data_IF_791956953708
#
_entry.id   IF_791956953708
#
_cell.length_a   1.000
_cell.length_b   1.000
_cell.length_c   1.000
_cell.angle_alpha   90.00
_cell.angle_beta   90.00
_cell.angle_gamma   90.00
#
_symmetry.space_group_name_H-M   'P 1'
#
loop_
_entity.id
_entity.type
_entity.pdbx_description
1 polymer ?
#
# COMPACT_ATOMS: atom_id res chain seq x y z
N UNK A 1 4.80 3.12 -15.25
CA UNK A 1 4.28 1.65 -14.33
C UNK A 1 4.69 1.46 -13.19
N UNK A 2 4.22 1.15 -12.11
CA UNK A 2 4.77 0.41 -10.79
C UNK A 2 3.74 -0.46 -10.05
N UNK A 3 4.84 -0.11 -8.61
CA UNK A 3 3.74 -0.68 -7.74
C UNK A 3 3.37 0.11 -6.28
N UNK A 4 2.42 0.02 -5.42
CA UNK A 4 2.27 0.20 -4.43
C UNK A 4 1.44 -0.52 -3.58
N UNK A 5 2.42 -0.43 -2.22
CA UNK A 5 2.37 -1.94 -1.43
C UNK A 5 1.83 -1.06 0.15
N UNK A 6 0.45 -1.26 0.75
CA UNK A 6 0.50 -0.77 2.04
C UNK A 6 0.20 -1.89 3.07
N UNK A 7 0.54 -1.91 4.18
CA UNK A 7 0.61 -2.51 5.49
C UNK A 7 0.51 -1.75 6.78
N UNK A 8 -0.86 -2.21 7.34
CA UNK A 8 -1.16 -2.06 8.88
C UNK A 8 0.01 -3.16 9.91
N UNK A 9 0.12 -2.44 10.64
CA UNK A 9 1.16 -2.70 11.18
C UNK A 9 1.12 -2.88 13.03
N UNK A 10 1.08 -3.13 14.05
CA UNK A 10 1.13 -3.08 15.29
C UNK A 10 2.70 -3.17 15.90
N UNK A 11 2.76 -1.58 16.18
CA UNK A 11 4.28 -1.08 16.93
C UNK A 11 3.98 -1.28 18.32
N UNK A 12 5.20 -2.49 18.89
CA UNK A 12 5.06 -2.31 20.30
C UNK A 12 5.69 -1.39 20.83
N UNK A 13 5.12 -0.90 22.37
CA UNK A 13 6.11 0.51 23.18
C UNK A 13 7.35 0.11 23.35
N UNK A 14 8.01 -1.09 23.35
CA UNK A 14 9.22 -1.01 23.28
C UNK A 14 10.47 -0.31 21.75
N UNK A 15 9.88 -0.04 20.92
CA UNK A 15 9.93 0.34 19.81
C UNK A 15 10.85 -0.32 19.11
N UNK A 16 11.32 -1.55 19.37
CA UNK A 16 12.03 -2.36 18.66
C UNK A 16 11.45 -3.92 17.71
N UNK A 17 9.87 -4.05 18.25
CA UNK A 17 9.35 -4.84 17.52
C UNK A 17 8.21 -4.15 17.00
N UNK A 18 7.39 -4.84 15.95
CA UNK A 18 6.44 -4.42 15.26
C UNK A 18 6.47 -5.78 14.48
N UNK A 19 4.96 -6.19 14.37
CA UNK A 19 3.97 -7.22 13.58
C UNK A 19 3.51 -6.42 12.68
N UNK A 20 3.71 -7.12 10.99
CA UNK A 20 2.62 -6.97 10.03
C UNK A 20 0.97 -7.80 10.46
N UNK A 21 0.49 -6.65 10.53
CA UNK A 21 -0.79 -7.46 10.57
C UNK A 21 -1.41 -7.68 9.59
N UNK A 22 -2.11 -7.15 8.67
CA UNK A 22 -2.36 -7.28 7.44
C UNK A 22 -1.36 -6.00 5.85
N UNK A 23 -1.41 -6.93 4.62
CA UNK A 23 -0.75 -5.79 3.64
C UNK A 23 -1.63 -6.30 2.42
N UNK A 24 -1.71 -5.54 1.52
CA UNK A 24 -2.21 -5.64 0.16
C UNK A 24 -1.03 -4.30 -0.68
N UNK A 25 -1.53 -4.70 -2.45
CA UNK A 25 -0.80 -4.21 -3.17
C UNK A 25 -1.99 -3.95 -4.27
N UNK A 26 -1.05 -2.98 -5.31
CA UNK A 26 -1.70 -2.47 -6.35
C UNK A 26 -0.63 -2.62 -7.22
N UNK A 27 -0.44 -3.03 -8.37
CA UNK A 27 -0.02 -2.13 -9.72
C UNK A 27 -0.51 -1.50 -10.43
N UNK A 28 -0.01 -0.49 -10.53
CA UNK A 28 -0.99 0.33 -11.54
C UNK A 28 -1.33 0.31 -12.91
N UNK A 29 -0.64 -0.26 -13.80
CA UNK A 29 -1.40 -0.72 -14.92
C UNK A 29 -2.62 -1.54 -14.65
N UNK A 30 -2.86 -2.26 -13.32
CA UNK A 30 -4.40 -2.62 -13.17
C UNK A 30 -5.27 -2.02 -12.46
N UNK A 31 -5.19 -0.75 -12.05
CA UNK A 31 -5.82 0.39 -11.41
C UNK A 31 -7.41 0.12 -11.65
N UNK A 32 -7.82 -0.45 -12.97
CA UNK A 32 -9.36 -0.31 -13.48
C UNK A 32 -10.03 -1.44 -13.39
N UNK A 33 -9.17 -2.22 -12.50
CA UNK A 33 -9.59 -4.24 -12.23
C UNK A 33 -9.75 -5.01 -13.11
N UNK A 34 -9.80 -4.56 -14.51
CA UNK A 34 -9.13 -5.48 -16.09
C UNK A 34 -7.45 -5.87 -16.26
N UNK A 35 -7.48 -7.04 -15.72
CA UNK A 35 -6.05 -7.69 -15.67
C UNK A 35 -6.11 -8.39 -16.93
N UNK A 36 -6.59 -8.18 -18.29
CA UNK A 36 -6.72 -8.80 -19.41
C UNK A 36 -6.36 -7.58 -20.06
N UNK A 37 -6.78 -6.00 -19.68
CA UNK A 37 -6.13 -4.90 -20.72
C UNK A 37 -5.90 -4.00 -19.88
N UNK A 38 -3.96 -4.19 -19.41
CA UNK A 38 -3.70 -3.31 -18.64
C UNK A 38 -3.41 -1.86 -18.89
N UNK A 39 -3.56 -0.65 -18.72
CA UNK A 39 -3.77 0.48 -18.78
C UNK A 39 -2.69 1.50 -18.38
N UNK A 40 -1.86 2.08 -18.96
CA UNK A 40 -0.65 3.35 -18.22
C UNK A 40 -1.14 3.73 -17.60
N UNK A 41 -0.24 4.12 -16.24
CA UNK A 41 -0.35 5.35 -15.65
C UNK A 41 0.22 6.80 -16.40
N UNK A 42 -0.21 7.97 -16.71
CA UNK A 42 1.21 9.04 -16.90
C UNK A 42 1.94 9.58 -16.09
N UNK A 43 3.11 9.28 -16.25
CA UNK A 43 3.71 9.93 -15.11
C UNK A 43 3.56 11.52 -14.48
N UNK A 44 3.80 11.77 -13.54
CA UNK A 44 3.47 12.82 -12.85
C UNK A 44 1.82 13.62 -13.01
N UNK A 45 0.90 12.68 -13.00
CA UNK A 45 -0.13 12.65 -13.15
C UNK A 45 -0.76 12.42 -11.20
N UNK A 46 -1.02 12.62 -10.93
CA UNK A 46 -2.03 12.51 -9.51
C UNK A 46 -2.98 11.45 -10.14
N UNK A 47 -2.99 10.08 -8.65
CA UNK A 47 -4.33 9.19 -9.10
C UNK A 47 -4.59 9.08 -7.46
N UNK A 48 -6.04 8.44 -7.45
CA UNK A 48 -6.72 7.84 -6.03
C UNK A 48 -6.60 5.79 -6.55
N UNK A 49 -5.86 5.98 -5.48
CA UNK A 49 -5.38 4.42 -5.29
C UNK A 49 -6.46 3.77 -3.94
N UNK A 50 -7.17 2.94 -4.23
CA UNK A 50 -8.71 1.78 -3.60
C UNK A 50 -7.73 0.78 -3.18
N UNK A 51 -7.36 0.46 -1.99
CA UNK A 51 -6.95 -0.63 -1.47
C UNK A 51 -8.05 -1.33 -0.96
N UNK A 52 -7.58 -2.73 -1.69
CA UNK A 52 -8.34 -4.03 -1.01
C UNK A 52 -7.66 -4.57 0.07
N UNK A 53 -7.41 -4.73 1.13
CA UNK A 53 -6.65 -4.73 1.82
C UNK A 53 -7.29 -6.36 2.86
N UNK A 54 -8.03 -6.68 2.75
CA UNK A 54 -9.30 -8.03 3.29
C UNK A 54 -9.76 -7.59 4.64
N UNK A 55 -10.08 -8.78 5.26
CA UNK A 55 -10.41 -8.38 6.73
C UNK A 55 -9.48 -9.52 7.68
N UNK A 56 -9.46 -8.61 9.10
CA UNK A 56 -8.88 -8.63 10.41
C UNK A 56 -9.76 -8.45 10.85
N UNK A 57 -9.51 -9.11 12.40
CA UNK A 57 -10.03 -8.67 13.66
C UNK A 57 -8.65 -8.92 14.41
N UNK A 58 -8.21 -7.47 15.33
CA UNK A 58 -7.03 -7.65 16.17
C UNK A 58 -7.59 -6.22 17.12
N UNK A 59 -7.18 -6.96 18.40
CA UNK A 59 -6.72 -6.17 19.35
C UNK A 59 -5.71 -5.51 19.65
N UNK A 60 -5.33 -3.81 19.59
CA UNK A 60 -4.33 -3.31 20.04
C UNK A 60 -4.47 -3.07 21.42
N UNK A 61 -3.16 -3.62 22.13
CA UNK A 61 -2.86 -3.58 23.53
C UNK A 61 -2.73 -1.96 23.97
N UNK A 62 -3.18 -1.50 25.43
CA UNK A 62 -2.78 -0.49 25.80
C UNK A 62 -1.19 0.45 25.03
N UNK A 63 -0.80 1.41 24.90
CA UNK A 63 0.71 2.07 24.65
C UNK A 63 0.50 1.42 23.47
N UNK A 64 0.32 0.26 22.73
CA UNK A 64 0.87 0.40 21.02
C UNK A 64 0.48 1.47 20.01
N UNK A 65 1.31 1.43 18.86
CA UNK A 65 0.71 2.31 17.85
C UNK A 65 0.32 1.38 16.66
N UNK A 66 -0.75 2.23 15.94
CA UNK A 66 -1.03 1.65 14.83
C UNK A 66 -0.19 2.45 13.70
N UNK A 67 0.49 1.84 13.18
CA UNK A 67 1.54 2.16 11.83
C UNK A 67 0.74 1.88 10.43
N UNK A 68 0.78 2.62 9.72
CA UNK A 68 0.64 2.56 7.84
C UNK A 68 2.19 2.58 7.57
N UNK A 69 2.53 1.60 6.51
CA UNK A 69 3.66 1.80 6.06
C UNK A 69 3.20 1.30 4.31
N UNK A 70 3.88 2.34 3.49
CA UNK A 70 3.39 3.04 2.23
C UNK A 70 4.38 2.58 1.36
N UNK A 71 5.11 1.98 0.75
CA UNK A 71 6.31 1.40 -0.44
C UNK A 71 5.74 1.21 -1.98
N UNK A 72 6.80 0.84 -2.72
CA UNK A 72 6.37 0.27 -4.03
C UNK A 72 6.80 -1.11 -4.54
N UNK A 73 7.01 -1.37 -3.40
CA UNK A 73 7.78 -3.03 -3.18
C UNK A 73 7.81 -3.82 -2.05
N UNK A 74 7.56 -4.70 -2.30
CA UNK A 74 7.26 -6.14 -1.39
C UNK A 74 7.92 -7.73 -1.40
N UNK A 75 8.83 -7.34 -1.67
CA UNK A 75 9.64 -9.12 -2.19
C UNK A 75 9.85 -9.55 -1.05
N UNK A 76 9.43 -10.80 -1.39
CA UNK A 76 8.97 -11.99 -2.42
C UNK A 76 7.78 -12.17 -2.26
N UNK A 77 6.97 -11.19 -1.67
CA UNK A 77 5.37 -11.40 -0.96
C UNK A 77 4.86 -11.23 -2.43
N UNK A 78 5.38 -10.20 -3.32
CA UNK A 78 5.28 -9.99 -4.89
C UNK A 78 6.31 -9.53 -5.55
N UNK A 79 6.38 -10.02 -7.03
CA UNK A 79 7.09 -9.96 -7.97
C UNK A 79 7.46 -8.23 -8.09
N UNK A 80 8.92 -7.96 -8.00
CA UNK A 80 9.39 -6.52 -8.44
C UNK A 80 9.09 -5.71 -9.77
N UNK A 81 8.01 -4.66 -9.44
CA UNK A 81 8.12 -4.14 -10.69
C UNK A 81 9.03 -3.30 -11.28
N UNK A 82 9.27 -3.68 -12.91
CA UNK A 82 10.65 -3.06 -13.21
C UNK A 82 10.23 -1.83 -13.46
N UNK A 83 9.22 -1.02 -13.33
CA UNK A 83 8.72 0.33 -13.83
C UNK A 83 9.02 0.58 -15.15
N UNK A 84 9.04 -0.29 -16.19
CA UNK A 84 9.28 -0.04 -17.88
C UNK A 84 7.77 -0.20 -18.37
N UNK A 85 6.67 -0.59 -17.53
CA UNK A 85 5.17 -0.76 -18.52
C UNK A 85 5.83 -2.54 -19.09
N UNK A 86 6.77 -3.36 -18.69
CA UNK A 86 6.55 -4.29 -19.88
C UNK A 86 7.79 -4.07 -21.10
N UNK A 87 8.80 -2.62 -21.09
CA UNK A 87 9.39 -2.49 -21.95
C UNK A 87 10.58 -3.25 -20.97
N UNK A 88 11.47 -3.15 -22.03
CA UNK A 88 13.50 -3.68 -21.47
C UNK A 88 14.15 -2.82 -22.10
N UNK A 89 14.89 -2.33 -21.32
CA UNK A 89 16.44 -1.82 -21.00
C UNK A 89 17.36 -2.31 -20.48
N UNK A 90 18.32 -2.10 -20.53
CA UNK A 90 20.40 -2.70 -20.50
C UNK A 90 20.23 -3.43 -19.05
N UNK A 91 18.92 -2.20 -18.31
CA UNK A 91 19.11 -2.76 -16.34
C UNK A 91 18.18 -3.73 -16.42
N UNK A 92 17.14 -3.68 -17.03
CA UNK A 92 15.91 -5.20 -16.91
C UNK A 92 15.20 -3.88 -15.84
N UNK A 93 15.29 -3.00 -15.22
CA UNK A 93 14.34 -2.08 -14.48
C UNK A 93 14.79 -0.40 -14.77
N UNK A 94 13.93 0.63 -14.39
CA UNK A 94 13.95 1.97 -14.14
C UNK A 94 13.55 2.16 -12.25
N UNK A 95 14.41 2.80 -12.32
CA UNK A 95 14.34 3.52 -10.75
C UNK A 95 12.97 4.69 -10.56
N UNK A 96 12.21 4.61 -9.88
CA UNK A 96 10.99 5.31 -10.00
C UNK A 96 11.01 6.15 -8.82
N UNK A 97 11.15 7.58 -8.81
CA UNK A 97 10.47 8.25 -7.49
C UNK A 97 8.87 8.22 -7.58
N UNK A 98 8.38 7.86 -6.14
CA UNK A 98 7.12 8.02 -6.19
C UNK A 98 6.55 9.21 -4.65
N UNK A 99 5.76 10.06 -4.66
CA UNK A 99 4.88 10.38 -3.91
C UNK A 99 3.72 10.52 -3.49
N UNK A 100 3.62 10.12 -2.20
CA UNK A 100 2.21 10.04 -1.11
C UNK A 100 1.83 11.38 -1.16
N UNK A 101 0.88 11.89 -1.61
CA UNK A 101 -0.03 13.02 -1.74
C UNK A 101 -1.11 13.38 -0.38
N UNK A 102 -1.01 13.73 0.87
CA UNK A 102 -1.67 14.14 1.72
C UNK A 102 -1.38 15.75 2.33
N UNK A 103 -2.23 16.02 1.23
CA UNK A 103 -2.73 17.47 1.69
C UNK A 103 -3.96 17.65 1.82
N UNK A 104 -4.34 18.68 2.05
CA UNK A 104 -5.63 18.96 2.02
C UNK A 104 -6.93 19.23 1.15
N UNK A 105 -5.81 19.35 -0.71
CA UNK A 105 -6.85 18.71 -1.87
C UNK A 105 -7.12 16.91 -2.12
N UNK A 106 -5.75 16.50 -1.01
CA UNK A 106 -5.77 15.44 -1.51
C UNK A 106 -5.29 14.26 0.33
N UNK A 107 -6.47 14.21 0.04
CA UNK A 107 -6.37 13.66 1.55
C UNK A 107 -6.24 11.97 1.54
N UNK A 108 -5.03 11.13 1.47
CA UNK A 108 -4.61 10.24 1.36
C UNK A 108 -5.07 9.61 3.10
N UNK A 109 -6.00 8.57 2.92
CA UNK A 109 -6.43 7.74 4.53
C UNK A 109 -6.18 6.78 4.59
N UNK A 110 -6.70 5.66 5.90
CA UNK A 110 -6.84 4.50 6.19
C UNK A 110 -8.50 4.02 6.64
N UNK A 111 -9.25 3.43 6.40
CA UNK A 111 -10.70 3.18 7.32
C UNK A 111 -10.08 2.39 7.84
N UNK A 112 -10.26 2.37 9.42
CA UNK A 112 -10.38 1.56 10.35
C UNK A 112 -11.82 1.37 11.02
N UNK A 113 -12.54 -0.05 10.57
CA UNK A 113 -13.30 -0.37 11.50
C UNK A 113 -13.24 -0.65 13.05
N UNK A 114 -13.66 0.24 13.88
CA UNK A 114 -13.43 0.03 15.62
C UNK A 114 -15.08 -0.91 15.98
N UNK A 115 -14.80 -1.70 16.83
CA UNK A 115 -15.65 -2.02 17.52
C UNK A 115 -15.42 -2.15 18.73
N UNK A 116 -16.51 -0.90 19.59
CA UNK A 116 -16.53 -0.65 20.82
C UNK A 116 -17.68 -1.41 21.56
N UNK A 117 -16.97 -2.13 22.73
CA UNK A 117 -17.59 -3.18 23.56
C UNK A 117 -17.99 -2.29 24.82
N UNK A 118 -19.34 -1.52 23.86
CA UNK A 118 -19.97 -1.12 24.55
C UNK A 118 -21.40 -2.65 25.29
N UNK A 119 -21.22 -2.22 26.65
CA UNK A 119 -22.17 -3.77 27.04
C UNK A 119 -23.73 -3.33 26.39
N UNK A 120 -24.35 -4.33 25.58
CA UNK A 120 -25.40 -4.24 25.16
C UNK A 120 -26.02 -4.51 26.47
#
# INVERSE_FOLDING_TARGET
DTDFMVKLVDVYPNGKTSINVIDSGIRTRFLDGDLNEPKLIKPNKIYKYEFAIGSIGIYFPKNHKIRLEITSSNFPRFDVNSNLAGEQNENGYDVATQTIYHDKANQSYVILPVFSNEKQ
#
